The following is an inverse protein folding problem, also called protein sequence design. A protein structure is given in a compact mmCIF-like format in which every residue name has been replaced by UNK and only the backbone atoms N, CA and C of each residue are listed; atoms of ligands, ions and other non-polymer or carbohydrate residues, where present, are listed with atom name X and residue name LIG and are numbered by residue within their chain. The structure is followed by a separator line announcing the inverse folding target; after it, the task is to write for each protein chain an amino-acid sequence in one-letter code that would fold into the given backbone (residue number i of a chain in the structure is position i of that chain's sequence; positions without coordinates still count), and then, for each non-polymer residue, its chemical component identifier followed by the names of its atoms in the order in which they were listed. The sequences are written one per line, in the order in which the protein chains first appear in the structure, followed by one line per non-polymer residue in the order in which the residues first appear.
data_IF_607251226903
#
_entry.id   IF_607251226903
#
_cell.length_a   1.000
_cell.length_b   1.000
_cell.length_c   1.000
_cell.angle_alpha   90.00
_cell.angle_beta   90.00
_cell.angle_gamma   90.00
#
_symmetry.space_group_name_H-M   'P 1'
#
loop_
_entity.id
_entity.type
_entity.pdbx_description
1 polymer ?
#
# COMPACT_ATOMS: atom_id res chain seq x y z
N UNK A 1 2.34 1.74 3.55
CA UNK A 1 1.36 2.57 4.43
C UNK A 1 2.31 2.87 5.48
N UNK A 2 2.48 1.88 6.26
CA UNK A 2 2.41 2.18 7.37
C UNK A 2 3.34 3.60 8.50
N UNK A 3 4.86 3.42 7.36
CA UNK A 3 5.68 4.92 7.99
C UNK A 3 4.95 6.46 7.83
N UNK A 4 4.13 6.10 6.23
CA UNK A 4 3.21 7.17 6.55
C UNK A 4 2.37 7.56 6.89
N UNK A 5 1.77 7.09 7.77
CA UNK A 5 0.68 7.65 8.77
C UNK A 5 1.72 7.36 10.10
N UNK A 6 2.53 6.92 10.32
CA UNK A 6 3.24 6.86 11.51
C UNK A 6 2.65 5.55 12.14
N UNK A 7 2.34 4.42 11.87
CA UNK A 7 2.24 3.12 12.56
C UNK A 7 2.69 1.87 12.25
N UNK A 8 4.47 2.70 11.92
CA UNK A 8 5.76 1.81 12.36
C UNK A 8 6.34 1.86 10.86
N UNK A 9 7.49 0.78 10.86
CA UNK A 9 8.20 0.98 9.83
C UNK A 9 7.43 0.08 8.27
N UNK A 10 8.17 -0.10 7.22
CA UNK A 10 8.24 -1.11 6.44
C UNK A 10 8.39 -2.61 6.56
N UNK A 11 7.53 -3.24 6.25
CA UNK A 11 7.44 -4.89 6.71
C UNK A 11 8.54 -5.29 5.59
N UNK A 12 8.64 -5.19 4.32
CA UNK A 12 9.06 -5.45 3.38
C UNK A 12 10.08 -5.02 2.41
N UNK A 13 10.99 -3.73 3.15
CA UNK A 13 12.07 -2.83 2.49
C UNK A 13 12.45 -3.54 0.78
N UNK A 14 12.90 -4.46 1.21
CA UNK A 14 13.74 -5.17 0.23
C UNK A 14 12.65 -5.59 -1.17
N UNK A 15 11.18 -5.24 -0.88
CA UNK A 15 10.20 -5.44 -2.03
C UNK A 15 10.39 -4.07 -3.20
N UNK A 16 10.79 -2.97 -2.78
CA UNK A 16 10.30 -1.72 -3.31
C UNK A 16 11.39 -1.62 -4.33
N UNK A 17 12.61 -1.82 -4.71
CA UNK A 17 13.37 -2.21 -5.87
C UNK A 17 12.67 -2.99 -7.05
N UNK A 18 12.36 -4.02 -6.78
CA UNK A 18 11.64 -4.29 -7.68
C UNK A 18 10.53 -4.44 -8.48
N UNK A 19 9.14 -4.36 -7.26
CA UNK A 19 8.02 -3.79 -7.24
C UNK A 19 7.01 -2.23 -7.36
N UNK A 20 8.38 -1.39 -6.99
CA UNK A 20 7.79 0.13 -7.30
C UNK A 20 8.68 0.70 -8.22
N UNK A 21 10.21 0.70 -7.83
CA UNK A 21 11.48 1.61 -8.55
C UNK A 21 11.75 1.01 -9.75
N UNK A 22 11.11 -0.16 -10.26
CA UNK A 22 11.25 -0.83 -11.41
C UNK A 22 10.24 -1.82 -12.21
N UNK A 23 9.74 -1.29 -13.50
CA UNK A 23 9.12 -2.04 -14.23
C UNK A 23 9.60 -3.73 -14.19
N UNK A 24 8.17 -4.65 -14.63
CA UNK A 24 8.01 -5.63 -14.68
C UNK A 24 9.08 -6.46 -15.61
N UNK A 25 10.19 -7.30 -15.13
CA UNK A 25 11.24 -8.17 -16.12
C UNK A 25 12.33 -7.29 -15.94
N UNK A 26 12.34 -6.13 -14.90
CA UNK A 26 14.15 -5.80 -15.03
C UNK A 26 15.07 -7.22 -13.97
N UNK A 27 14.16 -7.95 -13.31
CA UNK A 27 14.92 -8.59 -12.35
C UNK A 27 14.65 -9.77 -12.37
N UNK A 28 15.07 -10.72 -12.54
CA UNK A 28 14.56 -12.49 -11.88
C UNK A 28 13.85 -12.54 -11.06
N UNK A 29 12.80 -13.40 -10.93
CA UNK A 29 11.80 -13.53 -10.32
C UNK A 29 12.39 -14.37 -8.99
N UNK A 30 12.70 -14.09 -8.23
CA UNK A 30 13.70 -14.49 -7.04
C UNK A 30 12.70 -15.04 -5.81
N UNK A 31 10.87 -14.55 -5.67
CA UNK A 31 10.20 -14.67 -5.31
C UNK A 31 9.18 -15.68 -5.55
N UNK A 32 8.45 -16.12 -5.06
CA UNK A 32 7.17 -17.31 -5.50
C UNK A 32 5.96 -16.76 -5.10
N UNK A 33 5.33 -17.32 -5.99
CA UNK A 33 3.64 -16.72 -5.97
C UNK A 33 2.98 -17.07 -4.54
N UNK A 34 3.38 -18.13 -3.51
CA UNK A 34 3.11 -18.37 -2.20
C UNK A 34 3.84 -17.46 -1.22
N UNK A 35 5.03 -17.08 -1.56
CA UNK A 35 5.87 -16.22 -0.69
C UNK A 35 5.08 -14.64 -0.84
N UNK A 36 4.80 -13.69 -2.07
CA UNK A 36 4.30 -12.86 -2.28
C UNK A 36 2.85 -12.75 -1.69
N UNK A 37 2.19 -13.73 -1.48
CA UNK A 37 0.49 -13.99 -1.13
C UNK A 37 0.79 -13.79 0.49
N UNK A 38 2.42 -14.55 0.86
CA UNK A 38 2.03 -14.43 2.72
C UNK A 38 2.36 -12.79 3.07
N UNK A 39 3.04 -12.44 1.95
CA UNK A 39 4.11 -10.83 2.15
C UNK A 39 2.72 -9.98 1.97
N UNK A 40 1.81 -10.03 1.06
CA UNK A 40 0.74 -9.37 1.28
C UNK A 40 -0.58 -9.63 2.24
N UNK A 41 -0.93 -10.82 2.60
CA UNK A 41 -1.46 -11.18 3.82
C UNK A 41 -1.34 -10.41 5.02
N UNK A 42 0.12 -10.52 5.65
CA UNK A 42 0.78 -9.87 6.63
C UNK A 42 0.39 -8.75 6.79
N UNK A 43 1.32 -7.67 5.51
CA UNK A 43 0.81 -6.16 5.23
C UNK A 43 -1.16 -5.91 5.45
N UNK A 44 -1.62 -6.48 4.61
CA UNK A 44 -2.85 -6.26 5.30
C UNK A 44 -3.68 -6.55 6.21
N UNK A 45 -3.39 -7.68 7.03
CA UNK A 45 -3.76 -7.62 8.45
C UNK A 45 -2.82 -7.02 9.43
N UNK A 46 -1.82 -6.52 9.41
CA UNK A 46 -1.03 -5.74 10.32
C UNK A 46 -1.46 -4.45 10.04
N UNK A 47 -1.63 -3.42 8.89
CA UNK A 47 -3.08 -2.35 8.81
C UNK A 47 -4.26 -2.31 9.16
N UNK A 48 -4.82 -3.65 9.48
CA UNK A 48 -6.41 -3.50 9.39
C UNK A 48 -5.94 -3.75 10.83
N UNK A 49 -5.50 -4.28 11.44
CA UNK A 49 -5.17 -4.05 13.28
C UNK A 49 -4.85 -2.52 13.22
N UNK A 50 -4.20 -1.92 12.60
CA UNK A 50 -3.84 -0.61 13.52
C UNK A 50 -4.99 0.32 12.92
N UNK A 51 -6.07 0.47 11.91
CA UNK A 51 -6.93 0.68 11.53
C UNK A 51 -8.11 0.87 12.42
N UNK A 52 -8.29 -0.70 12.51
CA UNK A 52 -9.16 -1.20 13.66
C UNK A 52 -9.49 -0.35 15.13
N UNK A 53 -7.89 0.47 15.74
CA UNK A 53 -7.43 1.33 16.74
C UNK A 53 -7.77 2.74 16.23
N UNK A 54 -7.72 3.35 15.23
CA UNK A 54 -7.71 4.77 14.88
C UNK A 54 -9.29 5.29 15.05
N UNK A 55 -8.88 6.04 15.75
CA UNK A 55 -9.76 7.18 16.06
C UNK A 55 -10.60 8.03 14.58
N UNK A 56 -11.54 8.55 14.09
CA UNK A 56 -11.84 9.28 13.15
C UNK A 56 -11.02 10.81 12.97
N UNK A 57 -10.62 11.34 14.20
CA UNK A 57 -10.24 13.07 13.78
C UNK A 57 -8.43 12.30 13.94
N UNK A 58 -8.15 10.86 13.74
CA UNK A 58 -6.57 10.50 13.21
C UNK A 58 -6.29 10.17 11.83
N UNK A 59 -7.81 10.09 11.69
CA UNK A 59 -8.15 9.91 9.92
C UNK A 59 -7.59 11.44 9.16
N UNK A 60 -8.44 12.54 9.66
CA UNK A 60 -8.11 13.56 9.74
C UNK A 60 -6.89 14.09 9.29
N UNK A 61 -6.39 13.66 10.01
CA UNK A 61 -4.76 14.24 10.71
C UNK A 61 -3.68 14.17 9.66
N UNK A 62 -2.73 15.01 9.28
CA UNK A 62 -1.93 14.94 8.38
C UNK A 62 -1.22 13.21 7.69
N UNK A 63 -0.73 13.19 6.91
CA UNK A 63 0.89 12.36 6.94
C UNK A 63 1.87 12.68 6.81
N UNK A 64 2.62 11.59 7.31
CA UNK A 64 4.16 12.31 7.35
C UNK A 64 4.94 12.34 6.24
N UNK A 65 4.52 12.59 4.83
CA UNK A 65 4.88 12.97 3.79
C UNK A 65 4.03 14.90 3.60
N UNK A 66 3.44 15.32 4.59
CA UNK A 66 3.14 16.50 4.38
C UNK A 66 3.60 17.36 5.67
N UNK A 67 4.14 19.09 5.65
CA UNK A 67 5.11 19.82 6.72
C UNK A 67 3.09 20.78 7.01
N UNK A 68 2.95 20.89 8.35
CA UNK A 68 2.18 21.30 9.12
C UNK A 68 1.69 22.75 8.33
N UNK A 69 2.87 23.57 7.65
CA UNK A 69 2.39 24.61 6.56
C UNK A 69 1.57 24.00 5.49
N UNK A 70 2.22 23.01 5.00
CA UNK A 70 1.31 23.13 3.57
C UNK A 70 -0.15 21.86 4.09
N UNK A 71 -0.03 21.37 4.92
CA UNK A 71 -1.43 21.02 5.97
C UNK A 71 -2.71 21.69 6.64
N UNK A 72 -1.61 22.77 6.59
CA UNK A 72 -2.47 23.99 7.42
C UNK A 72 -3.68 24.70 6.11
N UNK A 73 -3.00 24.55 4.69
CA UNK A 73 -3.28 25.78 3.83
C UNK A 73 -4.12 24.24 2.72
N UNK A 74 -3.87 23.02 2.76
CA UNK A 74 -4.70 21.94 2.27
C UNK A 74 -5.04 20.81 2.82
N UNK A 75 -5.86 20.99 4.18
CA UNK A 75 -6.14 20.26 4.77
C UNK A 75 -7.10 19.41 5.08
N UNK A 76 -7.23 19.11 3.22
CA UNK A 76 -7.66 17.74 2.32
C UNK A 76 -6.17 16.52 2.57
N UNK A 77 -5.23 17.11 2.55
CA UNK A 77 -3.66 16.37 2.57
C UNK A 77 -3.70 15.47 3.75
N UNK A 78 -4.90 14.77 4.39
CA UNK A 78 -4.63 13.86 5.38
C UNK A 78 -4.52 12.48 5.23
N UNK A 79 -4.63 11.40 5.76
CA UNK A 79 -4.85 10.26 6.06
C UNK A 79 -5.68 9.82 5.72
N UNK A 80 -6.81 10.07 5.43
CA UNK A 80 -8.39 9.36 5.07
C UNK A 80 -8.48 9.62 3.56
N UNK A 81 -7.48 10.61 3.00
CA UNK A 81 -7.52 11.01 1.50
C UNK A 81 -6.45 10.13 1.16
N UNK A 82 -5.44 9.88 1.64
CA UNK A 82 -4.35 8.92 1.18
C UNK A 82 -4.93 7.08 1.23
N UNK A 83 -6.11 6.87 2.11
CA UNK A 83 -6.51 5.50 2.05
C UNK A 83 -6.96 5.15 0.57
N UNK A 84 -7.98 6.82 0.80
CA UNK A 84 -9.05 6.59 -0.58
C UNK A 84 -8.05 6.49 -1.92
N UNK A 85 -7.16 6.93 -2.02
CA UNK A 85 -6.20 7.32 -3.33
C UNK A 85 -5.72 6.09 -3.25
N UNK A 86 -5.20 4.99 -2.58
CA UNK A 86 -5.20 4.06 -2.52
C UNK A 86 -6.02 2.52 -2.64
N UNK A 87 -7.53 2.83 -1.91
CA UNK A 87 -8.20 2.14 -2.46
C UNK A 87 -8.39 2.00 -3.68
N UNK A 88 -8.43 3.40 -4.65
CA UNK A 88 -8.50 3.80 -6.11
C UNK A 88 -7.83 3.05 -6.93
N UNK A 89 -6.16 2.96 -6.53
CA UNK A 89 -4.89 2.87 -6.92
C UNK A 89 -5.09 0.59 -7.53
N UNK A 90 -5.53 0.17 -5.56
CA UNK A 90 -5.64 -0.97 -6.00
C UNK A 90 -6.72 -1.46 -6.94
N UNK A 91 -7.76 -0.72 -6.82
CA UNK A 91 -9.11 -1.07 -7.25
C UNK A 91 -8.74 -0.93 -9.52
N UNK A 92 -7.98 -0.09 -9.44
CA UNK A 92 -7.21 -0.73 -11.04
C UNK A 92 -6.30 -1.44 -11.19
N UNK A 93 -5.64 -1.94 -10.50
CA UNK A 93 -5.09 -2.91 -10.60
C UNK A 93 -5.79 -4.61 -10.41
N UNK A 94 -6.79 -4.56 -9.77
CA UNK A 94 -7.73 -5.62 -9.46
C UNK A 94 -8.58 -5.46 -10.91
N UNK A 95 -8.55 -4.65 -11.61
CA UNK A 95 -8.93 -4.26 -13.21
C UNK A 95 -8.25 -5.35 -14.28
N UNK A 96 -7.08 -4.45 -14.13
CA UNK A 96 -6.07 -5.49 -14.82
C UNK A 96 -5.83 -7.02 -14.41
N UNK A 97 -6.11 -7.25 -13.27
CA UNK A 97 -5.95 -8.88 -12.88
C UNK A 97 -7.00 -9.34 -13.44
N UNK A 98 -7.91 -8.93 -13.85
CA UNK A 98 -9.19 -9.71 -14.62
C UNK A 98 -9.39 -9.83 -15.29
N UNK A 99 -8.17 -8.83 -16.41
CA UNK A 99 -7.49 -9.47 -17.52
C UNK A 99 -6.97 -10.79 -17.75
N UNK A 100 -5.71 -11.51 -16.56
CA UNK A 100 -5.62 -12.80 -17.17
C UNK A 100 -6.14 -13.97 -17.43
N UNK A 101 -5.60 -14.38 -18.45
CA UNK A 101 -6.36 -16.02 -18.71
C UNK A 101 -6.09 -16.61 -17.71
N UNK A 102 -7.52 -17.28 -17.26
CA UNK A 102 -7.16 -18.65 -16.21
C UNK A 102 -6.16 -19.46 -16.28
N UNK A 103 -5.11 -19.49 -17.00
CA UNK A 103 -4.23 -20.59 -17.61
C UNK A 103 -2.96 -19.37 -16.88
N UNK A 104 -2.77 -18.54 -16.02
CA UNK A 104 -1.45 -18.26 -15.61
C UNK A 104 -1.63 -18.20 -14.30
N UNK A 105 -2.67 -18.65 -13.58
CA UNK A 105 -2.72 -18.72 -11.99
C UNK A 105 -2.87 -19.87 -11.97
N UNK A 106 -3.10 -21.05 -12.77
CA UNK A 106 -2.95 -22.65 -12.59
C UNK A 106 -1.47 -22.83 -11.95
N UNK A 107 -0.70 -22.70 -11.19
CA UNK A 107 0.17 -23.00 -10.84
C UNK A 107 0.43 -23.40 -9.65
#
# INVERSE_FOLDING_TARGET
MLPMFGLGEKLYPELEEAFLKSPDKKFADTLTIPELKVYWETLNETLAAHFSKMQPQQWLSKHSLVSDEDFALAPQRNKLNVLLGRTLHQSYHAGQLNLLAIKELAV
#
